data_IF_819286416889
#
_entry.id   IF_819286416889
#
_cell.length_a   1.000
_cell.length_b   1.000
_cell.length_c   1.000
_cell.angle_alpha   90.00
_cell.angle_beta   90.00
_cell.angle_gamma   90.00
#
_symmetry.space_group_name_H-M   'P 1'
#
loop_
_entity.id
_entity.type
_entity.pdbx_description
1 polymer ?
#
# COMPACT_ATOMS: atom_id res chain seq x y z
N UNK A 1 -2.39 31.86 95.82
CA UNK A 1 -3.49 31.40 94.87
C UNK A 1 -3.28 30.86 93.89
N UNK A 2 -3.06 29.68 92.99
CA UNK A 2 -2.74 28.96 92.46
C UNK A 2 -3.97 28.30 91.25
N UNK A 3 -3.98 28.69 90.32
CA UNK A 3 -5.14 27.80 89.32
C UNK A 3 -4.52 27.22 88.72
N UNK A 4 -5.05 26.04 88.16
CA UNK A 4 -4.86 24.78 87.28
C UNK A 4 -5.67 24.70 86.01
N UNK A 5 -4.60 24.82 84.98
CA UNK A 5 -5.45 24.85 83.81
C UNK A 5 -5.31 23.83 83.66
N UNK A 6 -6.36 22.62 83.01
CA UNK A 6 -6.57 21.38 82.44
C UNK A 6 -6.64 21.73 81.18
N UNK A 7 -5.21 20.57 80.52
CA UNK A 7 -5.58 20.69 78.69
C UNK A 7 -6.50 19.31 78.14
N UNK A 8 -7.15 19.57 77.26
CA UNK A 8 -7.83 18.53 77.07
C UNK A 8 -7.22 17.93 75.31
N UNK A 9 -6.70 17.43 75.25
CA UNK A 9 -6.22 16.42 74.16
C UNK A 9 -7.58 16.05 73.31
N UNK A 10 -7.50 16.88 72.35
CA UNK A 10 -8.73 15.79 71.52
C UNK A 10 -8.04 15.31 70.42
N UNK A 11 -7.97 13.82 70.47
CA UNK A 11 -7.63 12.77 69.58
C UNK A 11 -8.55 12.93 68.49
N UNK A 12 -8.62 13.54 66.88
CA UNK A 12 -9.11 13.78 66.11
C UNK A 12 -9.00 12.32 65.12
N UNK A 13 -9.46 11.07 65.50
CA UNK A 13 -9.34 10.14 64.22
C UNK A 13 -9.94 10.60 62.84
N UNK A 14 -8.86 10.63 61.96
CA UNK A 14 -9.52 10.91 60.73
C UNK A 14 -9.56 9.88 60.04
N UNK A 15 -11.06 9.47 59.50
CA UNK A 15 -11.47 8.16 58.95
C UNK A 15 -10.99 8.58 57.41
N UNK A 16 -9.66 7.60 56.76
CA UNK A 16 -9.39 7.61 55.17
C UNK A 16 -10.15 7.07 54.38
N UNK A 17 -11.39 7.44 53.85
CA UNK A 17 -12.33 6.99 53.02
C UNK A 17 -11.64 6.73 51.72
N UNK A 18 -10.96 5.53 51.54
CA UNK A 18 -10.33 4.82 49.89
C UNK A 18 -11.59 4.90 49.47
N UNK A 19 -11.98 6.37 48.21
CA UNK A 19 -12.66 6.23 47.23
C UNK A 19 -12.04 4.75 46.06
N UNK A 20 -12.81 3.93 45.88
CA UNK A 20 -12.50 2.90 45.21
C UNK A 20 -12.98 3.06 43.91
N UNK A 21 -11.65 3.63 43.17
CA UNK A 21 -11.92 4.13 41.45
C UNK A 21 -12.72 3.02 41.14
N UNK A 22 -13.90 3.31 39.61
CA UNK A 22 -14.89 2.10 39.38
C UNK A 22 -13.68 1.45 38.69
N UNK A 23 -13.56 0.09 38.18
CA UNK A 23 -13.22 -0.53 37.65
C UNK A 23 -13.40 -0.16 36.12
N UNK A 24 -12.73 0.37 35.31
CA UNK A 24 -13.26 0.65 33.90
C UNK A 24 -13.56 -1.08 33.47
N UNK A 25 -14.64 -1.15 32.75
CA UNK A 25 -14.97 -2.10 31.80
C UNK A 25 -14.38 -2.35 30.58
N UNK A 26 -12.94 -2.70 30.13
CA UNK A 26 -12.07 -2.85 29.06
C UNK A 26 -13.43 -3.23 28.22
N UNK A 27 -13.94 -2.36 27.24
CA UNK A 27 -14.45 -3.18 25.91
C UNK A 27 -13.67 -3.71 25.63
N UNK A 28 -14.57 -5.28 25.37
CA UNK A 28 -13.39 -6.22 24.51
C UNK A 28 -13.09 -5.34 22.84
N UNK A 29 -11.80 -5.45 23.21
CA UNK A 29 -11.17 -5.01 21.99
C UNK A 29 -11.13 -5.88 20.15
N UNK A 30 -12.34 -5.37 19.34
CA UNK A 30 -12.77 -6.05 18.41
C UNK A 30 -11.35 -6.34 17.64
N UNK A 31 -10.59 -7.43 17.56
CA UNK A 31 -9.53 -8.01 17.02
C UNK A 31 -9.42 -7.67 15.62
N UNK A 32 -8.24 -7.21 14.85
CA UNK A 32 -8.16 -6.91 13.93
C UNK A 32 -7.38 -7.97 12.78
N UNK A 33 -7.59 -8.39 11.85
CA UNK A 33 -6.93 -9.17 10.97
C UNK A 33 -5.62 -8.53 10.57
N UNK A 34 -4.51 -8.90 10.57
CA UNK A 34 -3.22 -9.07 10.22
C UNK A 34 -2.72 -9.85 9.28
N UNK A 35 -2.33 -9.43 7.93
CA UNK A 35 -1.38 -10.43 6.96
C UNK A 35 0.35 -10.29 7.26
N UNK A 36 0.37 -11.27 7.08
CA UNK A 36 2.53 -11.57 6.83
C UNK A 36 2.41 -12.03 5.94
N UNK A 37 3.40 -12.16 5.26
CA UNK A 37 3.91 -13.02 3.71
C UNK A 37 5.34 -13.77 4.76
N UNK A 38 5.05 -15.29 4.02
CA UNK A 38 6.04 -16.50 4.79
C UNK A 38 6.56 -16.65 3.72
N UNK A 39 7.68 -16.58 2.98
CA UNK A 39 8.85 -17.87 2.58
C UNK A 39 9.42 -19.20 3.54
N UNK A 40 8.87 -20.01 3.22
CA UNK A 40 9.54 -21.26 3.90
C UNK A 40 10.84 -22.08 2.63
N UNK A 41 11.30 -22.13 2.56
CA UNK A 41 12.36 -22.93 2.22
C UNK A 41 13.37 -24.32 2.60
N UNK A 42 13.75 -25.34 2.04
CA UNK A 42 14.76 -26.17 2.36
C UNK A 42 16.24 -25.85 2.84
N UNK A 43 16.62 -26.96 3.48
CA UNK A 43 18.25 -26.43 3.40
C UNK A 43 18.75 -26.39 2.11
N UNK A 44 18.62 -26.53 1.23
CA UNK A 44 18.38 -26.10 -0.29
C UNK A 44 18.78 -24.81 -1.18
N UNK A 45 17.42 -24.02 -0.08
CA UNK A 45 17.32 -23.11 -0.55
C UNK A 45 15.75 -23.16 -1.32
N UNK A 46 15.09 -24.51 -1.49
CA UNK A 46 13.87 -24.77 -2.59
C UNK A 46 12.76 -24.51 -1.54
N UNK A 47 11.73 -23.61 -2.33
CA UNK A 47 10.60 -23.53 -1.62
C UNK A 47 9.47 -24.33 -1.45
N UNK A 48 9.20 -24.65 -0.01
CA UNK A 48 8.13 -25.65 0.36
C UNK A 48 6.79 -24.82 0.07
N UNK A 49 5.88 -25.50 -0.44
CA UNK A 49 4.66 -25.38 -0.59
C UNK A 49 3.68 -25.79 -0.24
N UNK A 50 3.68 -26.79 1.03
CA UNK A 50 2.50 -27.99 1.06
C UNK A 50 2.34 -27.81 2.45
N UNK A 51 2.83 -26.19 3.16
CA UNK A 51 2.28 -25.59 4.32
C UNK A 51 1.17 -25.79 4.53
N UNK A 52 0.54 -26.46 6.08
CA UNK A 52 -0.72 -25.36 6.03
C UNK A 52 -0.90 -24.59 7.41
N UNK A 53 -1.91 -23.76 7.66
CA UNK A 53 -2.24 -23.04 8.98
C UNK A 53 -1.78 -23.65 10.34
N UNK A 54 -1.85 -25.11 10.17
CA UNK A 54 -1.29 -25.53 11.53
C UNK A 54 0.34 -25.96 11.45
N UNK A 55 0.87 -25.59 10.46
CA UNK A 55 2.32 -25.52 10.33
C UNK A 55 3.13 -24.64 10.58
N UNK A 56 2.18 -23.61 11.16
CA UNK A 56 2.68 -22.14 11.11
C UNK A 56 2.38 -21.84 12.65
N UNK A 57 3.64 -21.13 13.42
CA UNK A 57 3.09 -20.17 15.37
C UNK A 57 3.86 -19.43 14.56
N UNK A 58 2.67 -18.45 15.42
CA UNK A 58 2.91 -17.05 14.99
C UNK A 58 3.14 -16.57 16.25
N UNK A 59 4.15 -15.64 17.02
CA UNK A 59 4.55 -15.02 17.62
C UNK A 59 4.53 -13.55 17.97
N UNK A 60 3.41 -12.56 18.12
CA UNK A 60 3.11 -11.42 17.80
C UNK A 60 3.78 -10.53 19.02
N UNK A 61 4.72 -9.97 19.27
CA UNK A 61 5.31 -9.22 20.52
C UNK A 61 5.52 -9.91 21.95
N UNK A 62 5.61 -10.72 21.55
CA UNK A 62 5.34 -11.91 23.11
C UNK A 62 4.11 -13.09 22.78
N UNK A 63 3.26 -12.88 22.31
CA UNK A 63 1.88 -13.72 22.58
C UNK A 63 1.88 -14.22 21.13
N UNK A 64 1.43 -15.77 21.31
CA UNK A 64 1.16 -16.58 20.67
C UNK A 64 -0.21 -16.10 19.69
N UNK A 65 -0.50 -16.15 18.48
CA UNK A 65 -1.44 -16.02 17.63
C UNK A 65 -1.84 -16.96 16.72
N UNK A 66 -3.42 -17.79 17.02
CA UNK A 66 -3.40 -18.82 15.69
C UNK A 66 -3.41 -18.31 14.31
N UNK A 67 -2.85 -18.91 13.58
CA UNK A 67 -3.08 -18.62 12.49
C UNK A 67 -4.58 -19.16 11.38
N UNK A 68 -5.25 -18.31 10.98
CA UNK A 68 -6.76 -18.58 10.79
C UNK A 68 -6.60 -18.90 9.18
N UNK A 69 -5.97 -18.65 8.57
CA UNK A 69 -5.78 -18.69 7.12
C UNK A 69 -4.31 -18.74 6.99
N UNK A 70 -4.05 -19.75 5.49
CA UNK A 70 -2.58 -20.08 5.48
C UNK A 70 -2.80 -20.47 3.81
N UNK A 71 -3.00 -19.38 2.51
CA UNK A 71 -2.80 -19.53 1.35
C UNK A 71 -1.38 -19.45 0.60
N UNK A 72 -0.80 -19.47 -0.75
CA UNK A 72 0.03 -19.20 -1.19
C UNK A 72 -0.27 -17.89 -1.85
N UNK A 73 0.08 -16.94 -2.08
CA UNK A 73 0.27 -15.32 -2.30
C UNK A 73 0.33 -15.27 -3.90
N UNK A 74 -0.46 -16.08 -4.42
CA UNK A 74 -1.03 -16.09 -5.53
C UNK A 74 -2.28 -14.83 -6.26
N UNK A 75 -2.91 -14.38 -5.43
CA UNK A 75 -3.53 -13.05 -5.61
C UNK A 75 -3.34 -12.58 -6.61
N UNK A 76 -3.92 -12.32 -8.10
CA UNK A 76 -3.91 -11.94 -9.02
C UNK A 76 -3.96 -10.21 -8.68
N UNK A 77 -3.30 -9.11 -9.95
CA UNK A 77 -3.60 -7.74 -9.65
C UNK A 77 -4.40 -6.89 -9.88
N UNK A 78 -5.02 -6.08 -9.56
CA UNK A 78 -5.36 -4.62 -10.12
C UNK A 78 -4.42 -3.58 -9.95
N UNK A 79 -4.26 -3.50 -11.42
CA UNK A 79 -3.75 -2.09 -11.79
C UNK A 79 -3.78 -1.04 -12.06
N UNK A 80 -3.74 0.34 -11.39
CA UNK A 80 -4.21 1.35 -11.78
C UNK A 80 -3.33 2.34 -12.66
N UNK A 81 -3.98 2.69 -13.77
CA UNK A 81 -2.75 3.47 -14.43
C UNK A 81 -3.15 4.66 -14.91
N UNK A 82 -2.20 5.87 -14.19
CA UNK A 82 -2.74 6.92 -14.42
C UNK A 82 -1.96 7.69 -14.81
N UNK A 83 -2.34 8.52 -16.26
CA UNK A 83 -1.82 8.94 -16.86
C UNK A 83 -1.79 10.28 -17.23
N UNK A 84 -0.85 11.50 -16.95
CA UNK A 84 -1.39 12.55 -16.79
C UNK A 84 -1.06 13.10 -18.97
N UNK A 85 -2.52 13.49 -18.89
CA UNK A 85 -2.67 14.21 -20.07
C UNK A 85 -2.78 15.59 -20.25
N UNK A 86 -2.08 16.45 -19.26
CA UNK A 86 -2.00 17.75 -19.10
C UNK A 86 -1.16 18.49 -20.26
N UNK A 87 -0.94 19.64 -20.10
CA UNK A 87 0.11 20.27 -20.98
C UNK A 87 1.58 20.35 -20.79
N UNK A 88 2.09 19.66 -19.45
CA UNK A 88 3.18 19.09 -19.02
C UNK A 88 3.33 17.74 -19.44
N UNK A 89 2.82 17.08 -20.03
CA UNK A 89 3.15 15.44 -21.11
C UNK A 89 2.71 15.77 -22.11
N UNK A 90 2.63 16.89 -22.90
CA UNK A 90 1.86 16.88 -24.41
C UNK A 90 3.40 16.24 -25.01
N UNK A 91 4.48 16.72 -25.20
CA UNK A 91 5.08 16.19 -25.91
C UNK A 91 5.81 14.57 -25.42
N UNK A 92 5.65 14.12 -24.76
CA UNK A 92 5.92 13.01 -24.03
C UNK A 92 4.56 12.22 -24.33
N UNK A 93 3.40 12.05 -25.38
CA UNK A 93 2.90 11.27 -25.58
C UNK A 93 2.94 10.02 -26.43
N UNK A 94 4.41 10.46 -27.24
CA UNK A 94 4.51 9.14 -28.19
C UNK A 94 5.30 8.53 -26.97
N UNK A 95 6.73 8.91 -26.41
CA UNK A 95 6.97 7.87 -25.62
C UNK A 95 5.87 6.95 -24.13
N UNK A 96 4.57 7.84 -23.99
CA UNK A 96 4.31 7.45 -23.40
C UNK A 96 3.51 6.10 -23.56
N UNK A 97 2.98 6.08 -24.75
CA UNK A 97 2.27 5.02 -25.81
C UNK A 97 3.43 3.97 -26.04
N UNK A 98 4.22 4.59 -26.66
CA UNK A 98 5.65 3.03 -26.45
C UNK A 98 5.71 2.27 -24.93
N UNK A 99 5.93 3.17 -24.04
CA UNK A 99 6.41 2.58 -23.34
C UNK A 99 5.07 1.42 -22.13
N UNK A 100 3.96 2.28 -22.74
CA UNK A 100 2.55 1.40 -22.32
C UNK A 100 2.67 0.09 -22.67
N UNK A 101 2.98 0.20 -24.11
CA UNK A 101 3.23 -0.75 -24.91
C UNK A 101 3.80 -2.26 -23.99
N UNK A 102 5.22 -1.85 -24.24
CA UNK A 102 6.18 -2.69 -23.34
C UNK A 102 5.52 -3.12 -21.81
N UNK A 103 5.23 -2.02 -21.05
CA UNK A 103 4.74 -2.23 -20.03
C UNK A 103 3.60 -3.77 -19.85
N UNK A 104 2.90 -3.38 -20.77
CA UNK A 104 1.12 -3.63 -20.75
C UNK A 104 1.50 -5.49 -21.11
N UNK A 105 2.68 -5.68 -22.07
CA UNK A 105 2.97 -6.89 -22.69
C UNK A 105 3.68 -8.00 -21.73
N UNK A 106 4.17 -7.33 -20.88
CA UNK A 106 5.22 -7.36 -19.55
C UNK A 106 3.98 -7.86 -18.59
N UNK A 107 3.09 -7.63 -18.36
CA UNK A 107 2.60 -8.13 -17.29
C UNK A 107 2.03 -9.73 -17.01
N UNK A 108 1.54 -9.72 -16.46
CA UNK A 108 0.61 -11.20 -15.93
C UNK A 108 -0.48 -11.15 -16.85
N UNK A 109 -0.93 -12.36 -17.01
CA UNK A 109 -2.05 -12.33 -17.98
C UNK A 109 -3.42 -12.22 -17.39
N UNK A 110 -3.28 -12.79 -16.12
CA UNK A 110 -4.02 -12.36 -15.26
C UNK A 110 -4.46 -11.16 -14.31
N UNK A 111 -3.78 -10.35 -14.51
CA UNK A 111 -3.64 -8.75 -13.64
C UNK A 111 -4.91 -8.11 -14.93
N UNK A 112 -5.45 -7.62 -14.03
CA UNK A 112 -6.73 -6.37 -14.46
C UNK A 112 -5.88 -4.84 -14.57
N UNK A 113 -6.33 -4.41 -15.68
CA UNK A 113 -5.54 -3.11 -15.73
C UNK A 113 -7.05 -2.22 -15.74
N UNK A 114 -6.83 -1.26 -15.63
CA UNK A 114 -7.16 0.56 -15.87
C UNK A 114 -6.91 1.43 -16.37
N UNK A 115 -7.74 1.90 -17.20
CA UNK A 115 -6.69 3.43 -17.29
C UNK A 115 -7.22 4.55 -16.98
N UNK A 116 -6.80 5.57 -16.49
CA UNK A 116 -7.10 7.01 -15.95
C UNK A 116 -6.60 8.13 -16.38
N UNK A 117 -6.97 8.71 -17.21
CA UNK A 117 -6.15 10.31 -17.29
C UNK A 117 -6.76 11.38 -16.88
N UNK A 118 -5.78 12.07 -16.09
CA UNK A 118 -5.67 13.27 -15.87
C UNK A 118 -5.37 14.66 -16.14
N UNK A 119 -5.72 15.16 -17.14
CA UNK A 119 -5.70 16.26 -18.04
C UNK A 119 -6.85 16.70 -18.22
N UNK A 120 -6.87 18.27 -17.39
CA UNK A 120 -7.94 19.26 -17.13
C UNK A 120 -9.05 18.69 -16.38
N UNK A 121 -9.18 17.39 -16.19
CA UNK A 121 -10.04 16.49 -14.99
C UNK A 121 -10.21 15.19 -15.02
N UNK A 122 -10.26 14.40 -14.20
CA UNK A 122 -9.67 12.96 -13.78
C UNK A 122 -11.13 12.27 -14.86
N UNK A 123 -10.80 11.55 -15.48
CA UNK A 123 -11.72 10.73 -16.67
C UNK A 123 -10.98 9.04 -16.29
N UNK A 124 -11.85 8.05 -16.16
CA UNK A 124 -11.85 6.50 -15.86
C UNK A 124 -12.12 6.55 -17.24
N UNK A 125 -10.47 5.95 -18.14
CA UNK A 125 -11.05 5.92 -19.90
C UNK A 125 -11.08 4.38 -20.37
N UNK A 126 -10.76 3.72 -19.48
CA UNK A 126 -10.69 1.84 -20.04
C UNK A 126 -11.21 1.60 -17.89
N UNK A 127 -12.17 1.00 -18.09
CA UNK A 127 -12.61 0.10 -16.69
C UNK A 127 -11.80 -1.20 -16.45
N UNK A 128 -11.71 -1.71 -15.17
CA UNK A 128 -10.48 -3.09 -15.06
C UNK A 128 -11.03 -4.24 -16.21
N UNK A 129 -10.00 -4.73 -16.47
CA UNK A 129 -10.36 -5.12 -17.44
C UNK A 129 -8.91 -6.40 -17.84
N UNK A 130 -8.99 -7.58 -17.63
CA UNK A 130 -8.25 -8.55 -17.94
C UNK A 130 -7.83 -8.68 -19.87
N UNK A 131 -8.78 -8.07 -20.76
CA UNK A 131 -8.51 -7.99 -22.15
C UNK A 131 -7.16 -7.48 -22.20
N UNK A 132 -6.33 -7.63 -22.46
CA UNK A 132 -4.39 -6.57 -23.07
C UNK A 132 -4.65 -6.25 -24.17
N UNK A 133 -5.76 -6.82 -25.26
CA UNK A 133 -5.62 -6.34 -26.56
C UNK A 133 -6.83 -4.92 -26.47
N UNK A 134 -7.75 -4.55 -25.73
CA UNK A 134 -8.54 -3.27 -25.23
C UNK A 134 -7.40 -2.71 -24.54
N UNK A 135 -6.60 -2.82 -23.81
CA UNK A 135 -6.13 -2.08 -23.15
C UNK A 135 -5.02 -1.25 -23.81
N UNK A 136 -4.11 -2.15 -25.11
CA UNK A 136 -3.33 -1.84 -26.02
C UNK A 136 -3.75 -0.91 -27.01
N UNK A 137 -4.91 -1.08 -27.52
CA UNK A 137 -5.72 -0.16 -28.13
C UNK A 137 -6.22 0.93 -27.77
N UNK A 138 -6.57 1.30 -26.43
CA UNK A 138 -6.32 2.65 -25.66
C UNK A 138 -5.30 3.55 -25.38
N UNK A 139 -4.31 2.55 -25.09
CA UNK A 139 -2.57 2.80 -24.75
C UNK A 139 -1.82 3.96 -26.09
N UNK A 140 -2.27 2.82 -27.48
CA UNK A 140 -2.12 3.57 -28.02
C UNK A 140 -2.66 4.94 -29.04
N UNK A 141 -4.10 4.97 -28.49
CA UNK A 141 -5.29 6.10 -28.64
C UNK A 141 -4.93 7.53 -27.61
N UNK A 142 -4.11 6.98 -26.65
CA UNK A 142 -3.89 8.11 -25.92
C UNK A 142 -3.57 9.36 -26.73
N UNK A 143 -3.67 10.38 -25.91
CA UNK A 143 -3.89 11.82 -26.43
C UNK A 143 -3.55 12.78 -25.06
N UNK A 144 -3.07 14.30 -25.51
CA UNK A 144 -3.06 15.18 -24.58
C UNK A 144 -4.37 15.99 -24.40
N UNK A 145 -4.96 15.89 -23.13
CA UNK A 145 -6.18 16.86 -22.93
C UNK A 145 -6.01 18.20 -23.22
N UNK A 146 -4.70 18.61 -22.37
CA UNK A 146 -4.78 20.24 -21.63
C UNK A 146 -4.84 20.42 -20.58
N UNK A 147 -4.37 21.17 -20.05
CA UNK A 147 -4.71 21.98 -18.52
C UNK A 147 -3.33 21.77 -17.78
N UNK A 148 -4.19 21.58 -16.67
CA UNK A 148 -3.35 21.58 -15.08
C UNK A 148 -3.66 19.78 -14.57
N UNK A 149 -3.12 19.31 -13.87
CA UNK A 149 -3.38 17.67 -13.60
C UNK A 149 -4.20 18.10 -12.17
N UNK A 150 -4.94 17.34 -12.32
CA UNK A 150 -5.77 16.99 -10.26
C UNK A 150 -5.26 15.50 -10.03
N UNK A 151 -4.45 15.65 -9.75
CA UNK A 151 -3.73 13.95 -9.11
C UNK A 151 -4.17 13.58 -8.07
N UNK A 152 -3.88 14.16 -6.89
CA UNK A 152 -4.43 13.79 -5.59
C UNK A 152 -5.76 13.54 -5.34
N UNK A 153 -6.83 14.30 -6.58
CA UNK A 153 -8.04 14.45 -6.78
C UNK A 153 -8.35 12.39 -7.11
N UNK A 154 -7.61 12.34 -8.66
CA UNK A 154 -7.84 11.48 -9.24
C UNK A 154 -7.05 9.80 -8.21
N UNK A 155 -5.98 9.90 -7.05
CA UNK A 155 -5.76 9.47 -6.61
C UNK A 155 -6.73 8.44 -5.55
N UNK A 156 -7.49 9.91 -5.11
CA UNK A 156 -8.92 9.67 -4.09
C UNK A 156 -10.11 9.04 -4.86
N UNK A 157 -9.98 9.57 -5.76
CA UNK A 157 -11.54 9.21 -6.28
C UNK A 157 -11.25 7.28 -6.58
N UNK A 158 -10.10 7.04 -7.61
CA UNK A 158 -10.13 5.68 -7.98
C UNK A 158 -10.20 4.54 -6.87
N UNK A 159 -9.11 5.22 -5.95
CA UNK A 159 -9.14 3.98 -4.65
C UNK A 159 -10.72 4.05 -4.13
N UNK A 160 -11.20 5.11 -3.77
CA UNK A 160 -12.66 5.26 -2.99
C UNK A 160 -13.56 4.20 -4.12
N UNK A 161 -13.66 4.17 -5.37
CA UNK A 161 -14.64 3.52 -6.56
C UNK A 161 -14.22 1.81 -6.59
N UNK A 162 -12.64 1.84 -7.03
CA UNK A 162 -12.27 0.83 -7.35
C UNK A 162 -11.55 0.03 -6.47
N UNK A 163 -10.82 0.24 -5.65
CA UNK A 163 -9.83 -0.36 -4.61
C UNK A 163 -10.11 -0.60 -3.06
N UNK A 164 -11.11 0.58 -2.66
CA UNK A 164 -11.15 0.56 -1.21
C UNK A 164 -11.79 -0.70 -0.84
N UNK A 165 -12.72 -1.52 -1.46
CA UNK A 165 -13.71 -2.32 -1.46
C UNK A 165 -13.22 -3.71 -2.35
N UNK A 166 -11.68 -3.38 -2.53
CA UNK A 166 -11.07 -4.62 -3.46
C UNK A 166 -11.05 -5.83 -2.66
N UNK A 167 -11.16 -7.24 -2.73
CA UNK A 167 -11.48 -8.19 -2.95
C UNK A 167 -10.33 -9.23 -3.46
N UNK A 168 -9.70 -10.01 -3.28
CA UNK A 168 -9.17 -11.09 -4.14
C UNK A 168 -8.46 -10.80 -5.50
N UNK A 169 -7.78 -9.49 -4.78
CA UNK A 169 -6.85 -8.66 -5.95
C UNK A 169 -5.90 -7.76 -5.29
N UNK A 170 -4.56 -7.91 -5.25
CA UNK A 170 -3.90 -7.01 -4.96
C UNK A 170 -3.59 -5.31 -5.79
N UNK A 171 -3.57 -4.58 -4.87
CA UNK A 171 -3.99 -3.07 -5.89
C UNK A 171 -2.45 -2.92 -5.81
N UNK A 172 -2.21 -2.19 -7.50
CA UNK A 172 -1.23 -1.47 -7.72
C UNK A 172 -1.82 -0.12 -8.44
N UNK A 173 -0.83 0.49 -8.26
CA UNK A 173 -0.40 2.39 -9.26
C UNK A 173 0.48 2.14 -9.74
N UNK A 174 0.67 2.89 -10.78
CA UNK A 174 0.97 3.21 -11.65
C UNK A 174 0.62 4.57 -12.04
N UNK A 175 1.61 5.74 -12.07
CA UNK A 175 1.48 7.12 -12.41
C UNK A 175 2.44 7.65 -12.77
N UNK A 176 2.22 8.21 -14.24
CA UNK A 176 2.69 8.87 -15.20
C UNK A 176 2.47 10.33 -14.84
N UNK A 177 3.64 11.46 -14.62
CA UNK A 177 2.89 12.85 -14.80
C UNK A 177 4.54 13.20 -15.11
N UNK A 178 3.82 14.84 -15.50
CA UNK A 178 5.02 15.50 -16.14
C UNK A 178 4.68 16.57 -15.04
N UNK A 179 5.51 17.82 -16.09
CA UNK A 179 6.24 19.16 -15.52
C UNK A 179 4.31 19.90 -15.87
N UNK A 180 3.86 19.91 -15.28
CA UNK A 180 2.39 21.17 -15.16
C UNK A 180 2.20 21.27 -13.77
N UNK A 181 0.64 22.27 -13.49
CA UNK A 181 0.29 22.20 -12.33
C UNK A 181 -0.61 21.48 -11.69
N UNK A 182 -0.50 21.31 -10.41
CA UNK A 182 -1.17 20.47 -9.62
C UNK A 182 -2.57 21.31 -9.20
N UNK A 183 -3.91 20.62 -9.57
CA UNK A 183 -5.18 21.28 -10.04
C UNK A 183 -5.96 21.16 -8.72
N UNK A 184 -5.71 20.20 -7.93
CA UNK A 184 -6.59 19.31 -7.12
C UNK A 184 -7.07 20.37 -6.42
N UNK A 185 -8.91 19.66 -6.03
CA UNK A 185 -9.12 20.96 -4.88
C UNK A 185 -8.33 20.77 -3.79
N UNK A 186 -7.87 22.28 -2.58
CA UNK A 186 -7.92 22.17 -1.83
C UNK A 186 -8.20 21.70 -0.47
N UNK A 187 -9.14 21.42 -0.83
CA UNK A 187 -10.37 20.38 0.64
C UNK A 187 -10.01 19.14 0.73
N UNK A 188 -8.90 18.26 -0.04
CA UNK A 188 -8.40 16.78 -0.35
C UNK A 188 -7.03 16.53 0.06
N UNK A 189 -6.46 18.02 0.24
CA UNK A 189 -5.22 17.70 0.64
C UNK A 189 -5.09 17.05 2.07
N UNK A 190 -5.87 17.21 3.27
CA UNK A 190 -6.25 16.36 4.30
C UNK A 190 -7.11 14.82 3.98
N UNK A 191 -7.55 14.89 3.40
CA UNK A 191 -7.81 13.38 2.81
C UNK A 191 -7.31 12.76 2.30
N UNK A 192 -6.33 13.15 1.53
CA UNK A 192 -4.92 12.62 1.15
C UNK A 192 -3.63 12.36 1.56
N UNK A 193 -3.01 13.35 2.58
CA UNK A 193 -2.44 13.09 3.90
C UNK A 193 -2.54 11.64 4.49
N UNK A 194 -3.77 11.70 4.95
CA UNK A 194 -4.60 10.45 5.70
C UNK A 194 -4.54 8.99 4.91
N UNK A 195 -4.83 9.09 3.37
CA UNK A 195 -4.91 8.35 2.33
C UNK A 195 -3.38 7.57 2.30
N UNK A 196 -2.44 8.37 1.99
CA UNK A 196 -0.60 8.21 2.37
C UNK A 196 -0.61 7.50 3.78
N UNK A 197 -1.23 7.38 4.70
CA UNK A 197 -0.54 6.94 6.28
C UNK A 197 -1.65 5.49 6.07
N UNK A 198 -2.49 5.22 5.21
CA UNK A 198 -2.93 4.13 5.32
C UNK A 198 -2.65 2.97 3.84
N UNK A 199 -1.98 3.28 3.30
CA UNK A 199 -1.47 2.71 1.81
C UNK A 199 -0.92 1.69 2.38
N UNK A 200 0.61 1.51 3.27
CA UNK A 200 1.22 0.23 4.11
C UNK A 200 0.34 -0.61 4.25
N UNK A 201 -1.12 -0.46 5.48
CA UNK A 201 -1.46 -1.34 5.70
C UNK A 201 -2.40 -2.00 4.99
N UNK A 202 -2.42 -1.50 3.84
CA UNK A 202 -4.23 -1.87 2.57
C UNK A 202 -3.08 -2.48 1.66
N UNK A 203 -1.87 -2.56 1.74
CA UNK A 203 -0.86 -3.60 0.97
C UNK A 203 -1.05 -3.00 -0.51
N UNK A 204 -1.11 -2.23 -0.74
CA UNK A 204 -1.14 -1.07 -1.48
C UNK A 204 0.17 -0.90 -2.71
N UNK A 205 0.69 -1.58 -3.78
CA UNK A 205 2.28 -1.53 -4.59
C UNK A 205 1.97 0.13 -5.13
N UNK A 206 2.79 1.27 -5.35
CA UNK A 206 2.74 2.52 -6.07
C UNK A 206 4.08 2.76 -6.61
N UNK A 207 3.86 2.93 -8.03
CA UNK A 207 5.24 3.02 -8.55
C UNK A 207 5.00 4.24 -9.65
N UNK A 208 6.04 5.42 -9.91
CA UNK A 208 5.80 6.78 -10.48
C UNK A 208 7.08 7.44 -11.23
N UNK A 209 6.47 7.85 -12.47
CA UNK A 209 7.48 8.17 -13.17
C UNK A 209 6.78 9.86 -13.39
N UNK A 210 8.09 10.64 -13.23
CA UNK A 210 7.63 11.68 -13.26
C UNK A 210 8.89 12.42 -14.16
N UNK A 211 8.13 12.88 -15.49
CA UNK A 211 8.87 13.51 -16.62
C UNK A 211 8.85 15.24 -16.09
N UNK A 212 10.52 15.71 -16.10
CA UNK A 212 10.31 17.36 -15.61
C UNK A 212 11.01 17.99 -17.10
N UNK A 213 10.26 18.55 -17.54
CA UNK A 213 11.00 19.49 -18.74
C UNK A 213 11.68 20.70 -18.37
N UNK A 214 10.81 21.41 -17.40
CA UNK A 214 11.21 22.90 -16.96
C UNK A 214 11.27 23.38 -15.46
N UNK A 215 10.91 22.23 -14.69
CA UNK A 215 11.44 22.38 -13.38
C UNK A 215 9.89 22.81 -12.75
N UNK A 216 9.46 22.08 -11.62
CA UNK A 216 9.47 22.41 -9.94
C UNK A 216 7.62 22.12 -10.77
N UNK A 217 7.09 21.54 -11.12
CA UNK A 217 5.64 21.01 -10.87
C UNK A 217 5.05 20.18 -9.55
N UNK A 218 4.20 20.37 -8.57
CA UNK A 218 4.02 19.89 -7.50
C UNK A 218 3.13 18.31 -8.10
N UNK A 219 2.90 17.92 -9.17
CA UNK A 219 2.44 16.33 -9.39
C UNK A 219 3.58 15.60 -9.11
N UNK A 220 4.93 15.80 -9.53
CA UNK A 220 5.75 15.15 -9.09
C UNK A 220 6.17 14.66 -7.62
N UNK A 221 6.40 15.66 -6.73
CA UNK A 221 5.82 15.47 -5.34
C UNK A 221 4.72 14.86 -4.95
N UNK A 222 3.29 14.96 -5.43
CA UNK A 222 2.42 13.81 -5.20
C UNK A 222 2.60 12.59 -5.34
N UNK A 223 2.96 12.54 -6.77
CA UNK A 223 3.76 11.06 -7.40
C UNK A 223 5.02 10.58 -6.30
N UNK A 224 5.95 10.92 -5.98
CA UNK A 224 7.00 10.79 -5.33
C UNK A 224 6.32 10.24 -3.50
N UNK A 225 5.98 10.81 -3.12
CA UNK A 225 5.01 10.85 -2.02
C UNK A 225 4.21 9.53 -1.80
N UNK A 226 3.69 9.41 -2.81
CA UNK A 226 2.20 7.80 -3.05
C UNK A 226 3.38 6.99 -3.34
N UNK A 227 4.35 6.74 -4.24
CA UNK A 227 5.11 5.98 -4.57
C UNK A 227 6.04 5.34 -3.14
N UNK A 228 6.54 6.61 -2.37
CA UNK A 228 7.74 5.90 -1.14
C UNK A 228 6.64 5.78 -0.13
N UNK A 229 5.45 6.18 -0.01
CA UNK A 229 4.79 5.54 1.17
C UNK A 229 4.07 4.13 0.99
N UNK A 230 3.84 3.76 -0.22
CA UNK A 230 3.88 2.43 -0.38
C UNK A 230 4.96 1.90 -0.52
N UNK A 231 5.81 2.08 -0.35
CA UNK A 231 7.16 1.01 -0.93
C UNK A 231 7.52 0.72 -2.03
N UNK A 232 7.13 1.61 -3.30
CA UNK A 232 7.32 1.14 -4.54
C UNK A 232 8.74 2.23 -5.22
N UNK A 233 8.58 2.18 -6.57
CA UNK A 233 9.72 2.81 -7.69
C UNK A 233 9.25 3.98 -7.91
N UNK A 234 10.18 5.28 -7.54
CA UNK A 234 10.04 6.58 -7.98
C UNK A 234 10.88 6.48 -8.89
N UNK A 235 10.76 7.17 -10.04
CA UNK A 235 12.18 8.31 -11.32
C UNK A 235 11.80 8.99 -11.40
N UNK A 236 12.03 10.11 -11.44
CA UNK A 236 12.83 11.36 -12.01
C UNK A 236 13.27 11.33 -13.41
N UNK A 237 12.75 11.90 -14.56
CA UNK A 237 13.14 11.68 -15.91
C UNK A 237 13.57 13.06 -16.47
N UNK A 238 14.41 14.06 -16.99
CA UNK A 238 14.95 14.81 -17.27
C UNK A 238 14.22 14.79 -18.74
N UNK A 239 14.01 13.90 -19.56
CA UNK A 239 13.46 13.45 -21.11
C UNK A 239 12.63 12.35 -21.01
N UNK A 240 11.89 12.39 -22.00
CA UNK A 240 10.99 11.10 -22.00
C UNK A 240 11.40 9.72 -22.59
N UNK A 241 12.73 10.01 -23.74
CA UNK A 241 13.48 9.25 -24.45
C UNK A 241 13.49 7.74 -23.78
N UNK A 242 13.80 7.74 -22.18
CA UNK A 242 14.29 6.52 -21.59
C UNK A 242 12.63 5.66 -20.71
N UNK A 243 11.70 6.69 -21.29
CA UNK A 243 10.40 6.11 -20.36
C UNK A 243 10.17 4.32 -21.21
N UNK A 244 10.18 4.33 -22.49
CA UNK A 244 9.85 2.98 -22.87
C UNK A 244 10.26 2.08 -22.24
N UNK A 245 11.66 1.82 -22.09
CA UNK A 245 12.35 0.81 -21.70
C UNK A 245 12.39 1.00 -20.43
N UNK A 246 12.28 1.88 -19.40
CA UNK A 246 12.06 1.85 -18.14
C UNK A 246 10.33 1.54 -17.35
N UNK A 247 9.64 1.93 -18.58
CA UNK A 247 7.96 1.40 -18.38
C UNK A 247 8.00 -0.37 -18.34
N UNK A 248 8.57 -0.70 -19.76
CA UNK A 248 8.93 -2.37 -20.03
C UNK A 248 9.56 -3.15 -18.72
N UNK A 249 10.33 -2.17 -18.02
CA UNK A 249 11.42 -3.03 -17.36
C UNK A 249 10.54 -3.26 -15.87
N UNK A 250 9.80 -2.18 -15.23
CA UNK A 250 8.69 -2.07 -14.34
C UNK A 250 7.76 -3.23 -14.71
N UNK A 251 7.40 -3.22 -15.64
CA UNK A 251 6.03 -4.61 -16.08
C UNK A 251 7.02 -5.72 -15.79
N UNK A 252 8.12 -6.16 -16.64
CA UNK A 252 8.84 -7.40 -16.07
C UNK A 252 9.23 -7.35 -14.52
N UNK A 253 9.50 -6.53 -14.12
CA UNK A 253 9.81 -6.60 -12.74
C UNK A 253 8.09 -6.97 -11.90
N UNK A 254 7.35 -5.93 -12.24
CA UNK A 254 5.81 -6.52 -11.50
C UNK A 254 5.57 -8.15 -12.22
N UNK A 255 6.23 -8.57 -12.84
CA UNK A 255 5.31 -10.02 -13.56
C UNK A 255 6.52 -10.60 -12.77
N UNK A 256 7.95 -10.65 -12.39
CA UNK A 256 8.86 -11.50 -12.09
C UNK A 256 8.53 -11.49 -10.21
N UNK A 257 7.97 -10.42 -9.50
CA UNK A 257 7.35 -10.20 -8.29
C UNK A 257 5.97 -10.92 -7.94
N UNK A 258 5.29 -11.06 -9.16
CA UNK A 258 4.35 -12.32 -8.75
C UNK A 258 4.74 -13.17 -8.73
N UNK A 259 5.27 -13.91 -9.28
CA UNK A 259 6.05 -15.40 -9.78
C UNK A 259 6.90 -15.61 -8.61
N UNK A 260 7.44 -14.61 -8.10
CA UNK A 260 8.34 -14.71 -6.70
C UNK A 260 7.32 -15.02 -5.22
N UNK A 261 6.36 -14.18 -5.58
CA UNK A 261 5.26 -13.86 -4.29
C UNK A 261 4.13 -15.08 -4.57
N UNK A 262 4.02 -15.98 -5.67
CA UNK A 262 3.47 -17.69 -5.95
C UNK A 262 4.64 -18.56 -5.24
N UNK A 263 5.92 -18.25 -4.42
CA UNK A 263 6.32 -19.07 -3.40
C UNK A 263 6.49 -19.04 -1.89
N UNK A 264 5.53 -17.76 -1.64
CA UNK A 264 5.84 -17.22 -0.54
C UNK A 264 4.28 -17.32 0.44
N UNK A 265 3.96 -17.81 1.37
CA UNK A 265 2.49 -18.19 2.21
C UNK A 265 1.92 -16.63 2.65
N UNK A 266 0.97 -16.35 2.30
CA UNK A 266 -0.13 -15.06 2.88
C UNK A 266 -1.00 -15.43 4.69
N UNK A 267 0.20 -15.47 5.69
CA UNK A 267 -0.68 -15.66 6.83
C UNK A 267 -1.14 -14.61 6.99
N UNK A 268 -3.11 -15.14 7.36
CA UNK A 268 -4.21 -14.29 8.90
C UNK A 268 -4.19 -14.57 9.78
N UNK A 269 -4.00 -13.76 10.71
CA UNK A 269 -4.05 -13.87 12.33
C UNK A 269 -4.93 -12.68 12.75
N UNK A 270 -5.74 -13.11 13.79
CA UNK A 270 -6.32 -11.64 14.88
C UNK A 270 -5.22 -11.37 15.83
N UNK A 271 -5.33 -9.77 15.57
CA UNK A 271 -4.68 -8.88 16.89
C UNK A 271 -5.34 -8.25 17.57
N UNK A 272 -5.08 -8.19 18.48
CA UNK A 272 -5.46 -6.89 19.77
C UNK A 272 -4.39 -5.90 19.62
N UNK A 273 -3.29 -6.00 19.23
CA UNK A 273 -2.35 -5.00 19.40
C UNK A 273 -2.95 -3.74 18.59
N UNK A 274 -2.36 -2.30 19.43
CA UNK A 274 -2.31 -1.15 18.67
C UNK A 274 -0.68 -1.14 18.13
N UNK A 275 -0.55 -0.89 17.17
CA UNK A 275 0.78 -0.95 16.49
C UNK A 275 1.32 -1.73 14.98
N UNK A 276 2.54 -1.35 15.15
CA UNK A 276 2.59 -2.83 14.52
C UNK A 276 4.17 -3.34 15.34
N UNK A 277 3.72 -4.44 16.23
CA UNK A 277 4.71 -5.36 17.26
C UNK A 277 5.27 -6.20 15.84
N UNK A 278 6.70 -6.50 16.71
CA UNK A 278 7.33 -7.49 15.95
C UNK A 278 6.63 -9.11 15.75
N UNK A 279 6.81 -9.40 14.71
CA UNK A 279 5.94 -10.84 14.58
C UNK A 279 7.31 -11.63 13.94
N UNK A 280 7.22 -12.79 14.91
CA UNK A 280 8.56 -13.47 14.95
C UNK A 280 7.33 -15.14 13.92
N UNK A 281 7.89 -15.94 13.40
CA UNK A 281 7.52 -16.85 13.03
C UNK A 281 8.08 -18.36 12.96
N UNK A 282 7.52 -19.36 13.51
CA UNK A 282 8.02 -20.49 13.69
C UNK A 282 7.23 -21.70 12.26
N UNK A 283 8.34 -23.05 12.24
CA UNK A 283 7.18 -23.50 11.59
C UNK A 283 7.59 -24.82 12.27
N UNK A 284 6.45 -25.38 12.38
CA UNK A 284 6.39 -27.44 13.09
C UNK A 284 7.71 -28.03 12.49
N UNK A 285 7.77 -27.96 11.23
CA UNK A 285 8.98 -28.92 10.25
C UNK A 285 10.24 -28.31 10.47
N UNK A 286 10.99 -29.44 10.80
CA UNK A 286 12.17 -28.99 11.30
C UNK A 286 13.14 -28.85 10.49
N UNK A 287 14.10 -27.90 10.50
CA UNK A 287 15.47 -27.63 9.49
C UNK A 287 14.84 -26.58 8.11
N UNK A 288 14.19 -25.81 8.43
CA UNK A 288 13.92 -25.04 7.27
C UNK A 288 14.37 -23.25 7.16
N UNK A 289 14.67 -22.86 6.17
CA UNK A 289 15.22 -21.13 6.25
C UNK A 289 13.64 -20.47 5.62
N UNK A 290 13.57 -19.33 6.45
CA UNK A 290 12.18 -18.67 6.83
C UNK A 290 12.73 -17.50 6.85
N UNK A 291 11.92 -16.17 6.12
CA UNK A 291 12.25 -14.94 5.79
C UNK A 291 10.55 -14.48 5.65
N UNK A 292 10.46 -13.45 6.23
CA UNK A 292 8.94 -12.92 6.46
C UNK A 292 9.25 -11.48 5.64
N UNK A 293 7.64 -11.06 5.56
CA UNK A 293 7.61 -10.18 4.55
C UNK A 293 6.43 -9.23 5.35
N UNK A 294 5.98 -8.21 5.67
CA UNK A 294 4.71 -7.74 6.14
C UNK A 294 4.38 -6.92 4.90
N UNK A 295 4.76 -6.71 3.63
CA UNK A 295 4.53 -6.36 2.50
C UNK A 295 4.44 -7.26 0.94
N UNK A 296 3.11 -7.51 0.48
CA UNK A 296 4.02 -7.98 -1.00
C UNK A 296 5.51 -7.55 -1.73
N UNK A 297 6.51 -8.40 -1.69
CA UNK A 297 7.38 -7.75 -2.07
C UNK A 297 7.16 -7.41 -3.66
N UNK A 298 7.38 -5.58 -3.68
CA UNK A 298 8.21 -5.02 -5.01
C UNK A 298 9.33 -4.64 -4.89
N UNK A 299 10.33 -5.18 -5.53
CA UNK A 299 11.71 -5.13 -5.37
C UNK A 299 12.18 -3.81 -5.61
N UNK A 300 12.75 -2.94 -4.62
CA UNK A 300 12.69 -1.22 -5.07
C UNK A 300 13.44 -1.04 -6.15
#
# INVERSE_FOLDING_TARGET
>A
MRACLRAFCLVGCSLVVAAAAPAQKREPRVGHMRRVFVRVTDLAGAPILDLTAGDFDVNEGGRLRSVLNSSLATTPMRIAIFVDTSDGTANAINPIRAGLNGFLAALPADAEVMFITTGRQVRVRLQPTTDRRKALEFAAGLFPDGGATPLRDALLEVDSRYFRKLENRWPVFVILTGDSSESSAPANETPFNKWLTDLPERGIAAHAFALKYRGGGFPDLVAQHVAQAAGGHFDFMNTANGLPEKLKALGERIADDAKEMSHWYELEFETNSDGSPTVEIGVTRGSVGIRISNRRLMSP
#
